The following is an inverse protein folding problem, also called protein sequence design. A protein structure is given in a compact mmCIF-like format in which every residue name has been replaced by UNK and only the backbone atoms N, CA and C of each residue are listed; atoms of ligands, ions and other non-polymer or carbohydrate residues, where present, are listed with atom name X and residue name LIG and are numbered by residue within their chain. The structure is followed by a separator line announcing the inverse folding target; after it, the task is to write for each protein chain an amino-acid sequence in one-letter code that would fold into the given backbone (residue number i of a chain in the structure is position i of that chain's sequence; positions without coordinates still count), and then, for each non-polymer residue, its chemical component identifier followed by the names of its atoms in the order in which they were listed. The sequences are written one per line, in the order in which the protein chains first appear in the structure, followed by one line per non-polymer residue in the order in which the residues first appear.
data_IF_353883340659
#
_entry.id   IF_353883340659
#
_cell.length_a   1.000
_cell.length_b   1.000
_cell.length_c   1.000
_cell.angle_alpha   90.00
_cell.angle_beta   90.00
_cell.angle_gamma   90.00
#
_symmetry.space_group_name_H-M   'P 1'
#
loop_
_entity.id
_entity.type
_entity.pdbx_description
1 polymer ?
#
# COMPACT_ATOMS: atom_id res chain seq x y z
N UNK A 1 7.59 -48.05 19.14
CA UNK A 1 8.14 -46.54 19.97
C UNK A 1 7.39 -45.43 18.75
N UNK A 2 6.24 -44.74 18.93
CA UNK A 2 5.88 -43.54 18.23
C UNK A 2 6.78 -42.63 17.35
N UNK A 3 6.96 -42.74 16.40
CA UNK A 3 8.14 -41.72 15.83
C UNK A 3 7.25 -40.03 16.21
N UNK A 4 7.98 -39.18 16.88
CA UNK A 4 7.81 -37.67 17.88
C UNK A 4 7.43 -37.23 16.60
N UNK A 5 8.17 -37.49 15.29
CA UNK A 5 7.54 -36.59 14.53
C UNK A 5 6.40 -36.51 13.58
N UNK A 6 5.97 -38.07 13.46
CA UNK A 6 4.50 -38.38 13.27
C UNK A 6 3.58 -38.32 13.80
N UNK A 7 3.47 -38.34 15.53
CA UNK A 7 3.04 -37.59 16.33
C UNK A 7 2.79 -36.09 16.37
N UNK A 8 3.52 -35.46 16.28
CA UNK A 8 3.37 -33.96 16.25
C UNK A 8 2.58 -33.49 14.53
N UNK A 9 2.69 -34.31 13.62
CA UNK A 9 2.20 -33.87 12.25
C UNK A 9 0.69 -34.65 12.72
N UNK A 10 0.53 -35.62 13.09
CA UNK A 10 -1.16 -36.36 13.24
C UNK A 10 -1.83 -35.11 14.32
N UNK A 11 -1.12 -34.57 15.31
CA UNK A 11 -1.57 -33.12 15.86
C UNK A 11 -2.02 -32.09 14.94
N UNK A 12 -2.32 -32.06 13.83
CA UNK A 12 -3.37 -31.33 12.71
C UNK A 12 -4.07 -31.41 12.64
N UNK A 13 -5.27 -30.64 12.63
CA UNK A 13 -6.52 -30.69 12.51
C UNK A 13 -7.08 -30.26 10.91
N UNK A 14 -6.45 -30.42 10.13
CA UNK A 14 -6.46 -30.78 9.04
C UNK A 14 -7.20 -31.73 8.10
N UNK A 15 -7.97 -31.83 7.49
CA UNK A 15 -8.41 -33.17 6.92
C UNK A 15 -7.31 -33.45 5.51
N UNK A 16 -7.52 -34.41 5.36
CA UNK A 16 -6.97 -34.74 3.74
C UNK A 16 -6.33 -34.04 2.71
N UNK A 17 -7.64 -33.46 2.43
CA UNK A 17 -7.92 -32.60 1.34
C UNK A 17 -7.39 -31.10 1.41
N UNK A 18 -6.69 -31.00 3.14
CA UNK A 18 -6.54 -29.01 2.98
C UNK A 18 -5.20 -30.05 3.74
N UNK A 19 -4.68 -30.57 3.71
CA UNK A 19 -3.69 -30.93 4.65
C UNK A 19 -2.47 -30.84 4.00
N UNK A 20 -0.83 -29.63 3.98
CA UNK A 20 0.24 -29.96 2.78
C UNK A 20 0.92 -29.84 3.52
N UNK A 21 1.16 -30.71 4.48
CA UNK A 21 2.54 -31.39 5.50
C UNK A 21 1.98 -33.01 4.87
N UNK A 22 3.24 -33.48 4.30
CA UNK A 22 2.95 -35.44 4.29
C UNK A 22 3.85 -35.59 5.31
N UNK A 23 5.41 -34.91 5.03
CA UNK A 23 6.05 -35.33 6.26
C UNK A 23 7.46 -34.46 6.91
N UNK A 24 7.23 -34.57 8.73
CA UNK A 24 8.12 -33.99 8.92
C UNK A 24 9.46 -34.69 9.14
N UNK A 25 10.62 -33.57 8.70
CA UNK A 25 11.69 -33.64 8.43
C UNK A 25 12.83 -33.43 9.37
N UNK A 26 12.41 -32.56 10.11
CA UNK A 26 12.93 -32.08 11.49
C UNK A 26 11.89 -31.03 12.42
N UNK A 27 11.99 -31.07 13.62
CA UNK A 27 11.49 -30.48 14.49
C UNK A 27 12.30 -29.68 15.82
N UNK A 28 12.25 -28.60 16.04
CA UNK A 28 13.19 -28.31 17.37
C UNK A 28 11.81 -27.66 18.03
N UNK A 29 11.26 -28.45 19.16
CA UNK A 29 9.58 -27.90 19.85
C UNK A 29 9.96 -26.68 20.34
N UNK A 30 8.60 -25.37 19.40
CA UNK A 30 8.48 -24.52 20.20
C UNK A 30 9.51 -23.40 19.48
N UNK A 31 10.19 -23.95 18.87
CA UNK A 31 11.25 -22.97 18.10
C UNK A 31 11.36 -22.83 16.82
N UNK A 32 11.47 -23.99 16.25
CA UNK A 32 11.45 -24.48 14.69
C UNK A 32 11.13 -26.06 14.10
N UNK A 33 10.49 -25.82 12.85
CA UNK A 33 10.12 -27.09 12.04
C UNK A 33 10.58 -27.40 10.72
N UNK A 34 10.83 -28.25 9.89
CA UNK A 34 11.06 -28.48 8.99
C UNK A 34 10.41 -29.52 8.06
N UNK A 35 9.42 -29.52 7.43
CA UNK A 35 8.66 -30.61 6.55
C UNK A 35 8.50 -30.92 4.91
N UNK A 36 8.16 -31.64 4.47
CA UNK A 36 8.07 -31.94 3.06
C UNK A 36 6.78 -32.39 2.42
N UNK A 37 6.37 -31.66 1.68
CA UNK A 37 4.95 -32.05 0.57
C UNK A 37 5.49 -32.12 -0.73
N UNK A 38 4.81 -33.45 -1.28
CA UNK A 38 5.40 -33.87 -2.82
C UNK A 38 3.64 -33.56 -3.53
N UNK A 39 3.92 -32.62 -4.15
CA UNK A 39 2.63 -31.90 -5.58
C UNK A 39 2.27 -33.04 -6.68
N UNK A 40 1.53 -34.44 -6.29
CA UNK A 40 1.70 -35.81 -7.24
C UNK A 40 0.92 -35.05 -8.34
N UNK A 41 0.23 -34.11 -8.39
CA UNK A 41 -0.60 -33.67 -9.88
C UNK A 41 -2.03 -34.22 -9.97
N UNK A 42 -2.38 -35.14 -8.78
CA UNK A 42 -3.62 -35.68 -8.78
C UNK A 42 -4.88 -34.85 -8.16
N UNK A 43 -4.59 -33.32 -7.86
CA UNK A 43 -4.67 -32.78 -6.42
C UNK A 43 -6.01 -31.98 -7.03
N UNK A 44 -7.31 -32.08 -6.66
CA UNK A 44 -8.27 -31.00 -7.32
C UNK A 44 -8.64 -29.30 -7.90
N UNK A 45 -7.34 -29.23 -6.86
CA UNK A 45 -7.41 -27.65 -7.02
C UNK A 45 -6.34 -27.63 -8.49
N UNK A 46 -5.50 -28.52 -8.97
CA UNK A 46 -4.77 -28.20 -10.11
C UNK A 46 -6.06 -28.28 -11.60
N UNK A 47 -6.67 -28.86 -11.10
CA UNK A 47 -7.64 -28.99 -12.33
C UNK A 47 -8.16 -27.38 -12.54
N UNK A 48 -8.37 -26.60 -11.80
CA UNK A 48 -8.42 -25.50 -11.87
C UNK A 48 -7.35 -24.39 -11.38
N UNK A 49 -6.57 -24.70 -11.74
CA UNK A 49 -5.22 -24.01 -11.39
C UNK A 49 -3.73 -24.41 -11.97
N UNK A 50 -3.68 -24.26 -13.31
CA UNK A 50 -4.59 -23.63 -14.57
C UNK A 50 -4.94 -24.93 -15.52
N UNK A 51 -5.98 -25.07 -16.25
CA UNK A 51 -6.25 -25.87 -17.48
C UNK A 51 -5.38 -25.89 -18.04
N UNK A 52 -4.30 -26.96 -18.30
CA UNK A 52 -3.26 -26.99 -19.62
C UNK A 52 -1.45 -26.57 -18.96
N UNK A 53 -1.78 -25.88 -18.29
CA UNK A 53 -0.26 -25.56 -17.34
C UNK A 53 -0.66 -25.73 -15.88
N UNK A 54 -0.80 -26.61 -14.93
CA UNK A 54 -0.95 -27.05 -13.55
C UNK A 54 0.19 -26.66 -12.64
N UNK A 55 -0.20 -25.82 -11.62
CA UNK A 55 0.77 -25.43 -10.48
C UNK A 55 0.13 -25.23 -9.58
N UNK A 56 0.73 -25.03 -8.23
CA UNK A 56 -0.11 -24.94 -7.33
C UNK A 56 0.04 -23.50 -6.73
N UNK A 57 -1.03 -22.81 -6.12
CA UNK A 57 -1.68 -22.15 -5.51
C UNK A 57 -0.67 -21.14 -4.97
N UNK A 58 -0.19 -20.45 -5.21
CA UNK A 58 0.88 -19.68 -4.23
C UNK A 58 0.31 -19.05 -2.50
N UNK A 59 -1.26 -18.94 -2.86
CA UNK A 59 -2.21 -19.16 -1.49
C UNK A 59 -1.79 -21.24 -0.40
N UNK A 60 -1.77 -21.69 -1.24
CA UNK A 60 -1.43 -23.16 -1.05
C UNK A 60 -0.18 -23.23 -0.14
N UNK A 61 0.84 -22.69 -0.83
CA UNK A 61 2.15 -22.71 -0.09
C UNK A 61 2.26 -21.80 1.19
N UNK A 62 1.66 -20.52 1.39
CA UNK A 62 1.07 -20.10 2.34
C UNK A 62 0.60 -20.78 3.53
N UNK A 63 -0.56 -21.04 3.42
CA UNK A 63 -1.25 -22.21 3.91
C UNK A 63 -0.20 -23.30 4.45
N UNK A 64 0.41 -23.94 3.87
CA UNK A 64 1.50 -25.47 3.88
C UNK A 64 2.24 -24.60 5.08
N UNK A 65 3.20 -23.44 4.98
CA UNK A 65 3.58 -22.89 5.93
C UNK A 65 3.14 -22.75 7.19
N UNK A 66 1.90 -22.13 7.26
CA UNK A 66 0.65 -21.76 8.49
C UNK A 66 0.81 -23.20 9.05
N UNK A 67 0.41 -24.60 8.89
CA UNK A 67 -0.08 -25.48 9.28
C UNK A 67 1.61 -26.07 9.92
N UNK A 68 2.46 -25.91 9.09
CA UNK A 68 4.14 -26.47 9.56
C UNK A 68 4.23 -25.05 11.15
N UNK A 69 4.03 -23.76 10.75
CA UNK A 69 4.39 -23.19 11.91
C UNK A 69 3.48 -23.15 13.08
N UNK A 70 1.73 -23.97 13.01
CA UNK A 70 1.16 -24.48 13.75
C UNK A 70 1.62 -25.98 14.65
N UNK A 71 1.98 -26.63 13.87
CA UNK A 71 2.85 -28.02 14.92
C UNK A 71 4.00 -27.45 15.30
N UNK A 72 5.03 -26.37 15.05
CA UNK A 72 6.23 -26.29 15.56
C UNK A 72 5.88 -25.26 16.95
N UNK A 73 4.51 -24.62 17.03
CA UNK A 73 3.62 -23.72 18.27
C UNK A 73 3.06 -24.67 19.12
N UNK A 74 2.41 -25.50 18.69
CA UNK A 74 1.79 -26.37 19.18
C UNK A 74 2.77 -27.51 20.17
N UNK A 75 3.73 -28.18 19.77
CA UNK A 75 4.72 -28.59 20.19
C UNK A 75 5.63 -28.17 21.60
N UNK A 76 5.36 -26.98 21.53
CA UNK A 76 6.35 -26.47 23.02
C UNK A 76 5.77 -26.85 24.04
N UNK A 77 7.01 -27.64 25.06
CA UNK A 77 6.25 -28.26 26.26
C UNK A 77 6.38 -26.86 27.02
N UNK A 78 6.97 -25.85 27.16
CA UNK A 78 6.93 -24.52 28.27
C UNK A 78 5.46 -23.74 27.60
N UNK A 79 4.77 -24.15 26.79
CA UNK A 79 3.69 -22.98 26.99
C UNK A 79 2.62 -23.75 26.81
N UNK A 80 1.23 -23.68 26.74
CA UNK A 80 -0.22 -24.37 27.46
C UNK A 80 0.02 -24.31 25.85
N UNK A 81 -1.17 -25.85 25.48
CA UNK A 81 -1.21 -25.05 23.75
C UNK A 81 -2.03 -24.43 23.18
N UNK A 82 -1.75 -23.66 22.42
CA UNK A 82 -2.94 -22.82 21.65
C UNK A 82 -4.48 -23.17 21.29
N UNK A 83 -5.19 -23.92 21.55
CA UNK A 83 -6.45 -24.55 20.97
C UNK A 83 -6.82 -23.73 19.45
N UNK A 84 -7.19 -24.04 18.25
CA UNK A 84 -8.19 -23.64 17.33
C UNK A 84 -7.25 -22.18 16.50
N UNK A 85 -5.64 -22.75 16.66
CA UNK A 85 -5.01 -21.87 15.77
C UNK A 85 -5.58 -21.48 14.90
N UNK A 86 -5.52 -20.53 14.20
CA UNK A 86 -6.19 -19.78 12.83
C UNK A 86 -4.96 -18.86 12.22
N UNK A 87 -5.10 -18.93 11.06
CA UNK A 87 -4.22 -17.69 10.43
C UNK A 87 -4.72 -15.86 10.39
N UNK A 88 -4.00 -15.77 11.14
CA UNK A 88 -4.46 -14.18 11.69
C UNK A 88 -3.93 -13.06 10.66
N UNK A 89 -2.73 -13.13 10.47
CA UNK A 89 -2.13 -11.94 9.53
C UNK A 89 -0.72 -12.54 8.88
N UNK A 90 -0.71 -11.81 7.79
CA UNK A 90 0.53 -12.05 6.87
C UNK A 90 1.17 -11.04 6.70
N UNK A 91 2.44 -10.81 7.00
CA UNK A 91 3.57 -9.71 6.58
C UNK A 91 4.85 -10.46 5.67
N UNK A 92 5.07 -9.09 4.90
CA UNK A 92 6.54 -9.54 3.91
C UNK A 92 6.48 -11.35 2.83
N UNK A 93 4.76 -11.67 2.87
CA UNK A 93 5.14 -12.71 2.23
C UNK A 93 5.51 -12.50 0.56
N UNK A 94 6.31 -12.89 0.19
CA UNK A 94 7.13 -13.26 -1.17
C UNK A 94 6.98 -14.56 -2.01
N UNK A 95 5.78 -14.73 -3.07
CA UNK A 95 6.37 -15.85 -3.81
C UNK A 95 7.08 -15.71 -5.12
N UNK A 96 8.15 -16.39 -4.78
CA UNK A 96 9.49 -16.35 -5.43
C UNK A 96 9.54 -17.62 -6.69
N UNK A 97 8.63 -18.35 -6.80
CA UNK A 97 8.43 -19.23 -8.29
C UNK A 97 7.41 -19.85 -8.21
N UNK A 98 7.13 -20.58 -8.81
CA UNK A 98 5.93 -21.55 -8.81
C UNK A 98 6.21 -22.92 -8.47
N UNK A 99 5.78 -24.08 -8.13
CA UNK A 99 5.61 -25.58 -7.87
C UNK A 99 4.44 -26.18 -8.57
N UNK A 100 5.21 -27.24 -9.55
CA UNK A 100 4.58 -28.15 -10.55
C UNK A 100 4.36 -29.61 -10.12
N UNK A 101 3.41 -30.35 -10.71
CA UNK A 101 3.23 -31.14 -10.63
C UNK A 101 4.47 -32.16 -10.41
N UNK A 102 4.69 -33.37 -9.48
CA UNK A 102 6.14 -34.03 -9.39
C UNK A 102 7.13 -33.55 -8.42
N UNK A 103 7.15 -32.13 -8.43
CA UNK A 103 8.03 -31.54 -7.24
C UNK A 103 7.74 -31.91 -5.80
N UNK A 104 8.69 -31.82 -5.18
CA UNK A 104 8.95 -31.67 -3.11
C UNK A 104 9.15 -30.63 -2.88
N UNK A 105 8.34 -30.11 -2.05
CA UNK A 105 8.42 -28.65 -1.39
C UNK A 105 8.76 -28.49 0.13
N UNK A 106 10.30 -28.27 0.29
CA UNK A 106 10.41 -28.38 1.49
C UNK A 106 10.58 -27.14 2.29
N UNK A 107 9.53 -26.95 3.00
CA UNK A 107 8.66 -25.88 3.77
C UNK A 107 9.65 -25.98 5.21
N UNK A 108 9.82 -24.80 5.33
CA UNK A 108 10.57 -24.35 6.82
C UNK A 108 9.92 -23.59 7.66
N UNK A 109 10.05 -23.20 9.27
CA UNK A 109 8.80 -22.63 10.09
C UNK A 109 9.87 -22.35 10.97
N UNK A 110 9.83 -21.21 11.38
CA UNK A 110 10.90 -20.53 13.11
C UNK A 110 9.43 -19.88 13.62
N UNK A 111 9.30 -19.82 14.74
CA UNK A 111 8.64 -18.94 15.48
C UNK A 111 9.46 -17.78 15.94
N UNK A 112 8.79 -16.65 15.44
CA UNK A 112 9.56 -15.42 16.05
C UNK A 112 9.08 -14.43 16.98
N UNK A 113 7.90 -14.38 17.66
CA UNK A 113 7.30 -14.60 18.65
C UNK A 113 6.20 -14.70 19.62
N UNK A 114 5.76 -14.66 20.49
CA UNK A 114 4.41 -15.15 21.24
C UNK A 114 3.84 -13.76 22.03
N UNK A 115 3.25 -13.39 21.92
CA UNK A 115 2.05 -12.24 22.30
C UNK A 115 0.86 -12.87 22.59
N UNK A 116 0.79 -13.27 24.14
CA UNK A 116 -0.63 -13.85 24.62
C UNK A 116 -1.21 -14.92 23.52
N UNK A 117 -2.10 -14.74 23.25
CA UNK A 117 -3.15 -15.82 22.32
C UNK A 117 -2.53 -15.76 20.71
N UNK A 118 -1.24 -15.20 20.26
CA UNK A 118 -0.58 -14.77 19.02
C UNK A 118 0.97 -15.36 19.05
N UNK A 119 0.72 -16.47 17.60
CA UNK A 119 2.36 -16.74 17.79
C UNK A 119 2.74 -16.24 16.43
N UNK A 120 3.80 -15.50 16.09
CA UNK A 120 4.37 -15.11 14.71
C UNK A 120 5.32 -16.14 14.61
N UNK A 121 5.48 -16.53 13.29
CA UNK A 121 6.64 -17.67 12.71
C UNK A 121 7.25 -16.84 11.35
N UNK A 122 8.25 -16.91 11.12
CA UNK A 122 8.81 -16.77 9.44
C UNK A 122 8.71 -18.16 9.11
N UNK A 123 8.24 -18.13 7.93
CA UNK A 123 8.11 -19.57 7.22
C UNK A 123 8.86 -18.83 5.51
N UNK A 124 9.23 -19.95 5.22
CA UNK A 124 9.85 -20.70 3.93
C UNK A 124 9.68 -21.79 3.17
N UNK A 125 9.71 -21.58 2.03
CA UNK A 125 9.40 -22.72 0.96
C UNK A 125 10.57 -23.02 -0.29
N UNK A 126 11.20 -24.37 -0.34
CA UNK A 126 12.04 -24.03 -1.36
C UNK A 126 11.50 -25.94 -2.37
N UNK A 127 12.17 -26.04 -3.46
CA UNK A 127 12.07 -26.79 -4.41
C UNK A 127 13.12 -26.90 -5.19
N UNK A 128 14.02 -28.10 -4.80
CA UNK A 128 15.42 -28.27 -5.79
C UNK A 128 16.13 -27.34 -5.08
N UNK A 129 16.17 -26.96 -3.99
CA UNK A 129 17.06 -25.94 -2.94
C UNK A 129 16.73 -24.10 -3.13
N UNK A 130 15.62 -24.21 -4.36
CA UNK A 130 15.45 -23.07 -5.01
C UNK A 130 14.41 -22.40 -4.21
N UNK A 131 14.43 -21.52 -3.51
CA UNK A 131 13.24 -20.55 -2.34
C UNK A 131 12.04 -20.05 -3.36
N UNK A 132 10.79 -20.73 -3.14
CA UNK A 132 9.22 -20.47 -3.90
C UNK A 132 8.73 -19.87 -3.09
N UNK A 133 8.93 -19.58 -1.83
CA UNK A 133 8.13 -18.66 -0.85
C UNK A 133 8.89 -18.14 0.82
N UNK A 134 8.80 -17.00 0.47
CA UNK A 134 9.08 -16.67 2.36
C UNK A 134 8.40 -15.38 2.58
N UNK A 135 8.09 -15.66 4.06
CA UNK A 135 7.72 -14.41 4.85
C UNK A 135 7.72 -14.40 6.13
N UNK A 136 6.29 -13.69 6.66
CA UNK A 136 5.74 -13.79 8.45
C UNK A 136 4.88 -14.47 8.44
N UNK A 137 3.76 -15.36 9.63
CA UNK A 137 2.92 -15.46 9.39
C UNK A 137 2.11 -15.39 10.64
N UNK A 138 1.06 -15.16 11.07
CA UNK A 138 0.69 -14.60 12.92
C UNK A 138 -0.40 -15.58 12.72
N UNK A 139 -0.32 -16.50 13.95
CA UNK A 139 -1.10 -17.91 14.29
C UNK A 139 -2.14 -17.35 15.24
N UNK A 140 -3.10 -17.18 15.46
CA UNK A 140 -4.11 -16.74 16.85
C UNK A 140 -5.02 -18.06 17.32
N UNK A 141 -4.97 -18.23 18.63
CA UNK A 141 -6.21 -18.63 19.47
C UNK A 141 -7.25 -17.74 19.25
N UNK A 142 -8.48 -18.02 18.77
CA UNK A 142 -9.81 -17.62 19.06
C UNK A 142 -10.19 -17.92 20.70
N UNK A 143 -10.30 -17.69 21.89
CA UNK A 143 -11.25 -18.51 22.89
C UNK A 143 -12.42 -19.34 22.56
N UNK A 144 -12.28 -20.41 22.09
CA UNK A 144 -13.04 -21.37 21.81
C UNK A 144 -14.47 -21.46 22.70
N UNK A 145 -15.16 -21.35 22.26
CA UNK A 145 -16.60 -22.02 23.10
C UNK A 145 -16.51 -23.58 23.03
N UNK A 146 -16.43 -23.53 24.70
CA UNK A 146 -16.58 -25.51 25.42
C UNK A 146 -16.64 -26.77 23.98
N UNK A 147 -16.23 -27.70 24.82
CA UNK A 147 -16.09 -28.75 23.87
C UNK A 147 -16.98 -29.34 23.72
N UNK A 148 -17.21 -29.66 22.43
CA UNK A 148 -18.70 -30.46 22.08
C UNK A 148 -18.21 -32.28 22.82
N UNK A 149 -18.45 -32.59 23.69
CA UNK A 149 -18.75 -33.99 24.64
C UNK A 149 -19.11 -35.31 22.99
N UNK A 150 -18.87 -36.11 22.33
CA UNK A 150 -19.27 -37.19 22.25
C UNK A 150 -20.19 -37.77 23.25
N UNK A 151 -21.36 -37.71 22.35
CA UNK A 151 -22.89 -38.39 23.38
C UNK A 151 -22.88 -39.76 22.47
N UNK A 152 -23.45 -40.89 23.22
CA UNK A 152 -23.58 -42.32 21.85
C UNK A 152 -25.24 -41.67 21.30
N UNK A 153 -25.44 -42.45 20.04
CA UNK A 153 -26.38 -42.14 19.41
C UNK A 153 -27.61 -42.20 20.39
N UNK A 154 -28.46 -41.83 21.01
CA UNK A 154 -29.85 -41.56 21.09
C UNK A 154 -30.56 -41.01 20.77
N UNK A 155 -31.92 -41.63 19.96
CA UNK A 155 -32.63 -41.09 18.85
C UNK A 155 -33.33 -39.75 19.71
N UNK A 156 -32.68 -38.69 19.78
CA UNK A 156 -33.68 -37.65 19.74
C UNK A 156 -34.11 -36.59 18.42
N UNK A 157 -35.16 -36.57 18.29
CA UNK A 157 -35.71 -35.71 17.04
C UNK A 157 -34.88 -34.74 17.16
N UNK A 158 -34.13 -34.13 15.64
CA UNK A 158 -33.66 -32.40 16.10
C UNK A 158 -34.55 -31.59 16.59
N UNK A 159 -34.55 -30.88 17.61
CA UNK A 159 -35.18 -29.95 17.77
C UNK A 159 -34.56 -28.52 17.08
N UNK A 160 -34.73 -28.10 16.04
CA UNK A 160 -34.54 -27.06 15.09
C UNK A 160 -35.19 -25.74 16.33
N UNK A 161 -33.89 -25.31 16.32
CA UNK A 161 -34.26 -24.12 17.48
C UNK A 161 -34.11 -22.80 16.24
N UNK A 162 -34.95 -22.99 15.86
CA UNK A 162 -35.14 -21.59 14.47
C UNK A 162 -34.95 -20.59 15.42
N UNK A 163 -34.27 -19.28 14.85
CA UNK A 163 -33.67 -17.71 15.38
C UNK A 163 -35.34 -17.07 15.18
N UNK A 164 -36.14 -16.67 16.29
CA UNK A 164 -36.80 -16.30 16.53
C UNK A 164 -36.75 -14.55 15.54
N UNK A 165 -37.74 -13.71 15.47
CA UNK A 165 -37.75 -13.17 14.21
C UNK A 165 -37.33 -11.60 15.13
N UNK A 166 -37.19 -11.65 16.76
CA UNK A 166 -36.55 -10.66 17.49
C UNK A 166 -35.43 -10.74 17.45
N UNK A 167 -34.83 -12.06 17.98
CA UNK A 167 -33.34 -12.34 17.82
C UNK A 167 -32.92 -11.72 16.42
N UNK A 168 -33.60 -12.25 15.51
CA UNK A 168 -32.38 -11.44 14.59
C UNK A 168 -32.62 -9.61 14.16
N UNK A 169 -33.47 -9.12 14.59
CA UNK A 169 -33.94 -7.81 14.34
C UNK A 169 -33.03 -7.18 15.39
N UNK A 170 -32.51 -7.34 16.69
CA UNK A 170 -31.78 -6.91 17.45
C UNK A 170 -30.62 -7.25 17.13
N UNK A 171 -30.05 -8.37 16.44
CA UNK A 171 -28.41 -8.53 15.99
C UNK A 171 -28.43 -7.37 14.99
N UNK A 172 -29.53 -7.18 13.80
CA UNK A 172 -28.96 -6.46 12.67
C UNK A 172 -28.74 -4.65 13.38
N UNK A 173 -29.96 -4.54 14.48
CA UNK A 173 -29.79 -3.48 15.17
C UNK A 173 -28.78 -3.19 15.60
N UNK A 174 -28.16 -4.06 16.63
CA UNK A 174 -26.88 -4.22 17.23
C UNK A 174 -25.29 -3.67 16.19
N UNK A 175 -25.55 -4.81 14.94
CA UNK A 175 -24.46 -4.41 14.13
C UNK A 175 -24.61 -3.07 13.53
N UNK A 176 -26.08 -2.32 13.39
CA UNK A 176 -26.37 -0.94 12.76
C UNK A 176 -25.51 0.03 13.50
N UNK A 177 -25.88 -0.16 14.89
CA UNK A 177 -25.03 1.11 15.70
C UNK A 177 -23.52 0.86 15.19
N UNK A 178 -23.01 -0.31 15.76
CA UNK A 178 -21.63 -0.58 15.57
C UNK A 178 -21.45 -0.27 14.21
N UNK A 179 -21.71 -0.23 13.18
CA UNK A 179 -21.43 -0.14 11.92
C UNK A 179 -21.67 1.35 11.78
N UNK A 180 -22.56 2.32 12.60
CA UNK A 180 -22.73 3.93 12.46
C UNK A 180 -21.73 4.18 13.37
N UNK A 181 -21.30 3.54 14.04
CA UNK A 181 -20.52 4.34 14.73
C UNK A 181 -18.75 3.92 14.59
N UNK A 182 -18.32 3.27 13.45
CA UNK A 182 -17.12 2.14 12.73
C UNK A 182 -16.93 2.91 11.68
N UNK A 183 -17.91 3.45 10.81
CA UNK A 183 -17.96 4.31 9.41
C UNK A 183 -17.05 5.22 9.29
N UNK A 184 -17.64 6.27 10.55
CA UNK A 184 -16.74 7.82 10.39
C UNK A 184 -15.65 7.49 11.04
N UNK A 185 -14.59 6.52 11.62
CA UNK A 185 -13.94 6.54 12.16
C UNK A 185 -12.74 5.96 11.38
N UNK A 186 -13.33 4.66 10.33
CA UNK A 186 -12.45 4.52 8.72
C UNK A 186 -12.42 5.36 8.21
N UNK A 187 -13.54 6.43 7.76
CA UNK A 187 -13.17 7.35 7.11
C UNK A 187 -12.00 8.46 7.51
N UNK A 188 -12.34 8.57 8.65
CA UNK A 188 -10.98 9.70 9.02
C UNK A 188 -9.86 9.10 9.03
N UNK A 189 -9.87 7.61 9.53
CA UNK A 189 -8.12 7.01 8.88
C UNK A 189 -7.95 6.84 8.07
N UNK A 190 -8.59 6.45 6.86
CA UNK A 190 -8.65 6.17 5.53
C UNK A 190 -7.96 7.56 4.85
N UNK A 191 -8.67 8.56 5.12
CA UNK A 191 -8.19 10.26 5.21
C UNK A 191 -6.88 10.59 5.33
N UNK A 192 -6.71 10.06 6.45
CA UNK A 192 -5.31 10.16 7.13
C UNK A 192 -4.07 9.46 6.83
N UNK A 193 -3.98 8.35 5.70
CA UNK A 193 -3.46 7.16 5.46
C UNK A 193 -3.26 8.04 4.09
N UNK A 194 -4.27 8.54 3.48
CA UNK A 194 -4.03 9.23 2.02
C UNK A 194 -3.12 10.79 2.10
N UNK A 195 -3.70 11.28 3.33
CA UNK A 195 -2.18 12.09 3.20
C UNK A 195 -1.46 12.39 3.46
N UNK A 196 -1.05 11.13 4.82
CA UNK A 196 0.92 10.54 5.04
C UNK A 196 1.37 9.88 3.41
N UNK A 197 0.74 9.39 2.78
CA UNK A 197 1.18 9.03 1.44
C UNK A 197 1.18 9.93 0.37
N UNK A 198 0.40 11.49 0.54
CA UNK A 198 0.83 12.58 0.05
C UNK A 198 1.67 13.26 0.66
N UNK A 199 2.13 13.58 1.76
CA UNK A 199 3.26 13.97 2.11
C UNK A 199 4.53 13.44 2.15
N UNK A 200 4.71 11.90 2.01
CA UNK A 200 5.56 11.11 1.26
C UNK A 200 5.70 11.30 -0.44
N UNK A 201 4.81 11.52 -1.19
CA UNK A 201 5.32 11.61 -2.24
C UNK A 201 5.91 12.82 -2.37
N UNK A 202 5.14 14.67 -1.87
CA UNK A 202 6.15 15.46 -1.63
C UNK A 202 6.83 15.37 -1.57
N UNK A 203 7.59 14.75 -0.33
CA UNK A 203 8.70 14.64 -0.22
C UNK A 203 10.25 14.00 -1.31
N UNK A 204 9.73 12.99 -1.68
CA UNK A 204 9.82 12.43 -2.84
C UNK A 204 10.13 13.32 -3.94
N UNK A 205 9.20 14.27 -4.50
CA UNK A 205 9.02 15.63 -5.55
C UNK A 205 10.50 16.33 -4.88
N UNK A 206 10.25 16.97 -3.63
CA UNK A 206 11.20 17.72 -3.15
C UNK A 206 13.00 17.73 -3.14
N UNK A 207 12.57 15.96 -2.78
CA UNK A 207 14.41 15.58 -3.21
C UNK A 207 14.39 15.34 -4.66
N UNK A 208 13.60 15.13 -5.70
CA UNK A 208 13.75 15.33 -6.99
C UNK A 208 14.00 16.27 -7.80
N UNK A 209 13.43 17.65 -6.94
CA UNK A 209 13.99 18.39 -7.04
C UNK A 209 15.43 19.23 -7.29
N UNK A 210 15.92 18.88 -5.79
CA UNK A 210 17.18 18.89 -5.49
C UNK A 210 17.78 18.00 -5.80
N UNK A 211 17.76 16.69 -6.45
CA UNK A 211 18.56 15.89 -7.05
C UNK A 211 18.71 16.41 -8.86
N UNK A 212 17.69 17.22 -9.44
CA UNK A 212 17.53 17.56 -10.58
C UNK A 212 18.49 18.68 -10.93
N UNK A 213 18.29 19.45 -9.67
CA UNK A 213 19.52 21.49 -9.78
C UNK A 213 20.47 20.78 -9.74
N UNK A 214 21.16 19.91 -8.91
CA UNK A 214 22.61 19.34 -8.37
C UNK A 214 23.07 18.88 -9.80
N UNK A 215 22.34 18.11 -11.10
CA UNK A 215 22.51 17.43 -11.98
C UNK A 215 22.40 18.42 -12.82
N UNK A 216 21.37 19.87 -12.98
CA UNK A 216 21.66 20.53 -14.11
C UNK A 216 22.17 22.33 -13.74
N UNK A 217 23.38 22.17 -13.11
CA UNK A 217 23.92 23.52 -12.54
C UNK A 217 23.60 24.69 -11.78
N UNK A 218 22.45 23.69 -10.91
CA UNK A 218 21.84 24.49 -9.64
C UNK A 218 20.94 25.13 -10.24
N UNK A 219 20.04 24.41 -11.83
CA UNK A 219 18.84 25.75 -12.40
C UNK A 219 17.49 24.34 -11.92
N UNK A 220 16.45 24.98 -11.24
CA UNK A 220 15.51 24.11 -10.84
C UNK A 220 14.73 24.01 -12.18
N UNK A 221 13.57 22.72 -11.91
CA UNK A 221 12.45 22.11 -13.13
C UNK A 221 11.87 23.79 -13.65
N UNK A 222 11.17 23.54 -14.99
CA UNK A 222 10.66 24.48 -15.38
C UNK A 222 9.08 24.02 -15.26
N UNK A 223 7.99 24.74 -15.12
CA UNK A 223 6.91 24.88 -14.65
C UNK A 223 5.92 23.81 -16.17
N UNK A 224 6.42 24.12 -17.27
CA UNK A 224 6.20 23.77 -18.57
C UNK A 224 7.65 24.10 -19.42
N UNK A 225 7.23 23.26 -20.95
CA UNK A 225 7.87 24.12 -22.19
C UNK A 225 7.02 23.75 -23.08
N UNK A 226 7.53 25.49 -23.90
CA UNK A 226 6.57 26.04 -25.30
C UNK A 226 6.05 24.22 -26.44
N UNK A 227 5.12 24.25 -26.68
CA UNK A 227 4.89 23.37 -27.85
C UNK A 227 5.09 23.97 -29.01
N UNK A 228 6.00 23.06 -29.81
CA UNK A 228 5.96 24.22 -31.15
C UNK A 228 4.73 23.59 -32.23
N UNK A 229 4.08 22.30 -32.12
CA UNK A 229 3.48 21.85 -32.88
C UNK A 229 1.78 22.78 -32.45
N UNK A 230 1.83 23.51 -31.81
CA UNK A 230 0.93 24.50 -31.04
C UNK A 230 0.54 25.61 -31.26
N UNK A 231 1.86 26.08 -32.01
CA UNK A 231 1.52 27.71 -32.65
C UNK A 231 1.30 28.81 -31.72
N UNK A 232 0.88 28.58 -30.55
CA UNK A 232 0.04 29.52 -29.72
C UNK A 232 1.41 30.04 -28.31
N UNK A 233 2.61 29.88 -27.90
CA UNK A 233 3.25 29.91 -26.98
C UNK A 233 2.90 29.44 -26.12
N UNK A 234 1.83 28.50 -25.95
CA UNK A 234 1.13 27.61 -24.85
C UNK A 234 2.14 26.72 -24.27
N UNK A 235 1.89 26.35 -23.21
CA UNK A 235 3.23 25.55 -22.25
C UNK A 235 2.46 24.39 -21.09
N UNK A 236 2.64 23.05 -21.35
CA UNK A 236 1.84 22.24 -21.03
C UNK A 236 2.29 22.10 -19.14
N UNK A 237 1.52 21.88 -18.52
CA UNK A 237 1.80 22.25 -16.95
C UNK A 237 2.03 21.35 -15.91
N UNK A 238 3.39 20.39 -16.88
CA UNK A 238 3.85 19.20 -16.42
C UNK A 238 5.03 18.55 -17.10
N UNK A 239 5.67 19.87 -17.35
CA UNK A 239 7.11 19.84 -17.63
C UNK A 239 8.19 19.33 -16.54
N UNK A 240 7.37 20.22 -15.07
CA UNK A 240 8.57 19.66 -14.03
C UNK A 240 8.51 18.33 -13.86
N UNK A 241 7.52 17.66 -13.77
CA UNK A 241 7.42 16.46 -13.74
C UNK A 241 8.11 15.25 -14.55
N UNK A 242 8.69 15.63 -15.19
CA UNK A 242 8.94 14.86 -16.54
C UNK A 242 10.62 15.31 -16.21
N UNK A 243 10.96 16.73 -16.11
CA UNK A 243 12.55 17.08 -15.95
C UNK A 243 12.96 16.00 -14.71
N UNK A 244 12.08 15.88 -13.70
CA UNK A 244 12.24 15.42 -12.69
C UNK A 244 12.13 13.58 -12.30
N UNK A 245 11.26 13.11 -13.40
CA UNK A 245 11.38 11.74 -13.38
C UNK A 245 12.33 10.55 -13.56
N UNK A 246 13.50 11.03 -13.99
CA UNK A 246 14.54 10.22 -14.13
C UNK A 246 14.82 9.83 -12.27
N UNK A 247 14.75 11.26 -11.65
CA UNK A 247 14.90 10.64 -10.34
C UNK A 247 13.50 10.21 -8.95
N UNK A 248 12.33 10.23 -9.42
CA UNK A 248 11.23 9.97 -8.62
C UNK A 248 10.88 8.45 -9.12
N UNK A 249 11.29 7.82 -10.53
CA UNK A 249 10.70 7.35 -11.21
C UNK A 249 11.50 5.93 -11.94
N UNK A 250 11.32 4.77 -11.41
CA UNK A 250 12.12 3.53 -12.45
C UNK A 250 11.93 3.43 -13.89
N UNK A 251 12.65 3.61 -14.47
CA UNK A 251 12.66 3.74 -15.83
C UNK A 251 12.25 5.33 -16.42
N UNK A 252 12.67 5.72 -17.22
CA UNK A 252 12.41 7.45 -17.50
C UNK A 252 10.95 7.58 -18.64
N UNK A 253 10.11 7.16 -17.76
CA UNK A 253 8.56 7.23 -18.46
C UNK A 253 8.35 8.89 -18.53
N UNK A 254 7.76 9.31 -19.88
CA UNK A 254 7.77 10.51 -20.56
C UNK A 254 6.33 10.28 -20.50
N UNK A 255 5.48 9.52 -20.23
CA UNK A 255 3.79 9.83 -20.57
C UNK A 255 3.22 10.03 -19.19
N UNK A 256 2.95 11.03 -18.47
CA UNK A 256 2.16 11.31 -17.01
C UNK A 256 0.87 10.74 -16.93
N UNK A 257 0.36 10.50 -18.13
CA UNK A 257 -0.64 9.43 -17.54
C UNK A 257 -0.16 7.65 -17.18
N UNK A 258 1.05 7.39 -17.75
CA UNK A 258 1.45 5.93 -17.59
C UNK A 258 1.82 6.13 -16.15
N UNK A 259 2.67 6.90 -15.67
CA UNK A 259 3.40 7.56 -14.71
C UNK A 259 1.87 7.26 -13.27
N UNK A 260 1.11 7.86 -13.64
CA UNK A 260 -0.53 8.33 -13.10
C UNK A 260 -1.03 6.53 -12.80
N UNK A 261 -1.09 6.09 -13.38
CA UNK A 261 -1.48 4.48 -14.20
C UNK A 261 -0.79 3.75 -13.08
N UNK A 262 0.33 3.88 -13.13
CA UNK A 262 1.36 2.62 -12.46
C UNK A 262 1.66 3.09 -11.07
N UNK A 263 0.77 3.79 -10.78
CA UNK A 263 0.44 4.41 -8.54
C UNK A 263 1.81 5.22 -8.53
N UNK A 264 3.09 6.13 -9.51
CA UNK A 264 3.90 6.77 -9.40
C UNK A 264 3.71 8.10 -8.58
N UNK A 265 4.89 8.38 -7.28
CA UNK A 265 4.89 9.58 -6.65
C UNK A 265 4.15 10.98 -7.04
N UNK A 266 4.16 10.60 -8.58
CA UNK A 266 3.38 11.65 -9.61
C UNK A 266 1.54 12.27 -9.17
N UNK A 267 1.11 11.17 -8.89
CA UNK A 267 -0.32 10.92 -8.22
C UNK A 267 -0.85 11.33 -6.46
N UNK A 268 -1.18 12.16 -6.07
CA UNK A 268 -1.66 12.46 -5.09
C UNK A 268 -3.24 11.73 -5.04
N UNK A 269 -3.13 10.64 -3.54
CA UNK A 269 -3.98 9.82 -3.32
C UNK A 269 -5.31 10.30 -3.16
N UNK A 270 -5.68 11.77 -2.99
CA UNK A 270 -6.90 12.37 -2.67
C UNK A 270 -7.24 13.53 -4.00
N UNK A 271 -6.44 13.33 -5.02
CA UNK A 271 -6.77 14.07 -6.20
C UNK A 271 -7.78 13.48 -7.14
N UNK A 272 -8.46 14.25 -7.63
CA UNK A 272 -9.56 14.06 -8.43
C UNK A 272 -9.66 13.74 -9.69
N UNK A 273 -8.64 12.89 -10.54
CA UNK A 273 -7.91 12.93 -11.41
C UNK A 273 -8.25 12.65 -12.63
N UNK A 274 -10.06 11.71 -12.54
CA UNK A 274 -10.88 10.82 -13.50
C UNK A 274 -11.06 12.23 -14.65
N UNK A 275 -11.12 13.55 -14.42
CA UNK A 275 -11.54 14.53 -15.02
C UNK A 275 -10.87 15.52 -15.04
N UNK A 276 -9.53 15.22 -14.67
CA UNK A 276 -8.25 15.99 -14.78
C UNK A 276 -7.47 16.27 -16.30
N UNK A 277 -7.54 15.30 -17.08
CA UNK A 277 -6.78 15.82 -18.40
C UNK A 277 -7.95 15.01 -19.43
N UNK A 278 -8.37 16.01 -20.48
CA UNK A 278 -9.80 15.78 -21.23
C UNK A 278 -8.89 14.34 -22.73
N UNK A 279 -9.30 13.46 -22.58
CA UNK A 279 -9.22 12.29 -23.99
C UNK A 279 -8.25 12.80 -24.67
N UNK A 280 -8.72 13.70 -25.23
CA UNK A 280 -8.22 14.38 -26.89
C UNK A 280 -6.49 14.91 -26.59
N UNK A 281 -6.27 15.08 -25.18
CA UNK A 281 -5.04 15.78 -24.60
C UNK A 281 -3.97 14.41 -24.74
N UNK A 282 -2.41 14.86 -25.19
CA UNK A 282 -1.87 14.05 -25.00
C UNK A 282 -1.34 13.89 -24.01
N UNK A 283 -1.16 12.64 -23.91
CA UNK A 283 -0.80 12.31 -21.93
C UNK A 283 0.96 12.75 -21.48
N UNK A 284 1.53 13.10 -22.02
CA UNK A 284 2.39 14.30 -21.02
C UNK A 284 2.22 15.57 -20.54
N UNK A 285 1.00 16.01 -21.06
CA UNK A 285 0.14 17.00 -20.17
C UNK A 285 -0.60 16.80 -19.13
N UNK A 286 -0.11 16.09 -18.28
CA UNK A 286 -0.87 15.13 -17.21
C UNK A 286 -0.83 16.28 -16.25
N UNK A 287 -2.05 16.44 -15.16
CA UNK A 287 -2.42 16.35 -14.07
C UNK A 287 -2.24 15.00 -13.29
N UNK A 288 -1.46 15.44 -11.67
CA UNK A 288 -1.86 13.98 -10.75
C UNK A 288 -2.10 14.61 -9.46
N UNK A 289 -2.86 15.68 -8.97
CA UNK A 289 -2.79 16.20 -7.93
C UNK A 289 -1.67 17.33 -7.30
N UNK A 290 -0.63 17.64 -7.81
CA UNK A 290 0.50 18.61 -7.34
C UNK A 290 1.01 19.59 -8.38
N UNK A 291 1.34 20.40 -8.07
CA UNK A 291 1.58 21.78 -8.84
C UNK A 291 3.18 22.68 -8.37
N UNK A 292 3.57 22.88 -9.43
CA UNK A 292 4.86 23.51 -9.36
C UNK A 292 4.77 25.09 -9.17
N UNK A 293 5.51 25.51 -8.19
CA UNK A 293 5.83 27.04 -7.86
C UNK A 293 6.21 28.08 -8.98
N UNK A 294 5.33 27.75 -9.91
CA UNK A 294 5.77 28.15 -11.97
C UNK A 294 5.97 29.93 -11.32
N UNK A 295 5.50 30.57 -10.89
CA UNK A 295 5.53 32.25 -10.98
C UNK A 295 6.66 33.09 -10.59
N UNK A 296 7.35 32.02 -9.96
CA UNK A 296 8.48 32.32 -9.28
C UNK A 296 9.56 31.45 -8.93
N UNK A 297 9.52 30.22 -9.59
CA UNK A 297 10.90 29.24 -9.72
C UNK A 297 11.02 28.90 -11.41
N UNK A 298 10.07 28.87 -12.13
CA UNK A 298 10.03 29.00 -13.69
C UNK A 298 9.18 28.34 -14.25
N UNK A 299 8.79 29.51 -15.10
CA UNK A 299 7.79 28.86 -16.28
C UNK A 299 8.07 27.78 -17.20
N UNK A 300 9.00 28.80 -17.80
CA UNK A 300 9.30 28.08 -18.95
C UNK A 300 10.85 27.96 -19.12
N UNK A 301 11.61 27.24 -20.21
CA UNK A 301 13.06 26.96 -19.83
C UNK A 301 13.72 28.78 -20.29
N UNK A 302 13.29 29.57 -20.79
CA UNK A 302 13.83 30.77 -20.96
C UNK A 302 13.79 31.44 -20.26
N UNK A 303 12.64 31.54 -18.50
CA UNK A 303 13.05 32.20 -17.40
C UNK A 303 13.39 31.54 -16.34
N UNK A 304 13.64 30.55 -16.73
CA UNK A 304 14.35 29.07 -15.61
C UNK A 304 14.95 30.10 -14.45
N UNK A 305 14.81 29.51 -13.32
CA UNK A 305 15.42 29.89 -11.97
C UNK A 305 16.38 28.87 -11.92
N UNK A 306 17.95 29.63 -10.76
CA UNK A 306 18.62 29.01 -10.15
C UNK A 306 17.97 28.77 -8.78
N UNK A 307 17.93 27.75 -8.47
CA UNK A 307 18.04 27.34 -6.55
C UNK A 307 18.79 28.19 -5.70
N UNK A 308 19.61 28.68 -6.13
CA UNK A 308 20.50 29.49 -5.41
C UNK A 308 20.08 30.88 -5.18
N UNK A 309 18.98 31.07 -6.42
CA UNK A 309 18.13 32.92 -5.76
C UNK A 309 17.44 32.63 -4.97
N UNK A 310 17.27 31.18 -3.68
CA UNK A 310 16.09 31.25 -2.51
C UNK A 310 17.51 31.56 -1.65
N UNK A 311 16.69 32.77 -1.09
CA UNK A 311 17.25 33.09 0.63
C UNK A 311 16.79 32.72 1.34
N UNK A 312 15.59 32.29 1.41
CA UNK A 312 14.45 31.38 2.64
C UNK A 312 13.98 30.17 2.36
N UNK A 313 14.81 29.58 2.08
CA UNK A 313 14.84 27.91 2.04
C UNK A 313 13.77 27.33 2.72
N UNK A 314 13.48 27.21 4.04
CA UNK A 314 12.79 26.78 4.80
C UNK A 314 10.89 27.94 4.74
N UNK A 315 10.93 28.79 4.19
CA UNK A 315 9.87 29.82 3.55
C UNK A 315 9.65 29.34 2.23
N UNK A 316 10.06 29.33 1.49
CA UNK A 316 10.14 29.23 -0.22
C UNK A 316 9.45 28.00 -0.67
N UNK A 317 8.04 27.66 -0.69
CA UNK A 317 7.42 26.90 -1.45
C UNK A 317 8.03 26.05 -2.82
N UNK A 318 8.09 24.80 -3.36
CA UNK A 318 8.86 24.04 -4.22
C UNK A 318 7.88 23.99 -5.33
N UNK A 319 7.04 22.93 -4.31
CA UNK A 319 5.71 22.52 -4.87
C UNK A 319 4.92 21.85 -4.14
N UNK A 320 3.41 21.51 -4.16
CA UNK A 320 2.42 21.19 -3.34
C UNK A 320 1.40 20.71 -3.85
N UNK A 321 0.44 20.70 -3.39
CA UNK A 321 -0.87 20.32 -3.56
C UNK A 321 -1.40 21.09 -4.45
N UNK A 322 -2.46 20.45 -5.88
CA UNK A 322 -2.32 21.58 -6.63
C UNK A 322 -4.18 21.44 -7.28
N UNK A 323 -4.22 22.00 -7.91
CA UNK A 323 -6.16 22.26 -8.05
C UNK A 323 -6.49 21.37 -8.45
N UNK A 324 -8.16 20.75 -7.69
CA UNK A 324 -9.19 19.59 -8.33
C UNK A 324 -9.78 20.34 -9.59
N UNK A 325 -10.14 19.83 -10.19
CA UNK A 325 -11.28 20.03 -11.77
C UNK A 325 -12.49 20.36 -10.64
N UNK A 326 -12.91 22.01 -11.12
CA UNK A 326 -14.02 22.50 -11.40
C UNK A 326 -14.36 23.02 -12.56
N UNK A 327 -15.69 23.39 -12.45
CA UNK A 327 -16.18 24.35 -13.82
C UNK A 327 -15.96 25.28 -13.81
N UNK A 328 -15.11 26.29 -13.09
CA UNK A 328 -14.58 27.16 -13.16
C UNK A 328 -13.16 27.43 -13.39
N UNK A 329 -12.69 25.97 -13.67
CA UNK A 329 -11.33 25.47 -13.71
C UNK A 329 -10.58 24.98 -14.61
N UNK A 330 -10.00 25.48 -15.92
CA UNK A 330 -9.56 24.77 -16.88
C UNK A 330 -8.57 23.56 -16.65
N UNK A 331 -8.44 22.60 -17.27
CA UNK A 331 -7.27 21.24 -17.20
C UNK A 331 -6.57 22.09 -17.03
N UNK A 332 -5.39 22.91 -17.49
CA UNK A 332 -4.43 23.35 -17.88
C UNK A 332 -3.86 23.80 -16.35
N UNK A 333 -4.77 24.55 -15.92
CA UNK A 333 -4.53 25.37 -14.76
C UNK A 333 -3.83 23.73 -13.41
N UNK A 334 -4.25 22.63 -13.67
CA UNK A 334 -4.01 21.93 -12.32
C UNK A 334 -2.79 22.00 -11.86
N UNK A 335 -1.77 21.93 -13.04
CA UNK A 335 -0.39 21.56 -12.76
C UNK A 335 0.14 23.02 -12.32
N UNK A 336 -0.40 23.60 -12.02
CA UNK A 336 0.33 24.97 -11.34
C UNK A 336 0.12 25.51 -9.96
N UNK A 337 0.94 26.04 -9.09
CA UNK A 337 0.71 26.23 -7.45
C UNK A 337 0.76 27.95 -7.77
N UNK A 338 -0.04 28.76 -8.24
CA UNK A 338 -0.57 29.92 -8.33
C UNK A 338 -0.28 30.65 -6.24
N UNK A 339 0.63 31.44 -7.00
CA UNK A 339 0.83 32.72 -5.71
C UNK A 339 -0.94 33.79 -5.59
N UNK A 340 -1.22 34.23 -4.70
CA UNK A 340 -2.42 34.26 -4.03
C UNK A 340 -2.21 35.77 -5.33
N UNK A 341 -1.26 36.54 -5.62
CA UNK A 341 -1.50 38.10 -6.43
C UNK A 341 -1.73 37.51 -8.07
N UNK A 342 -1.41 36.27 -8.02
CA UNK A 342 -1.76 35.76 -9.63
C UNK A 342 -3.16 35.33 -9.70
N UNK A 343 -3.58 34.87 -8.76
CA UNK A 343 -4.98 34.22 -8.86
C UNK A 343 -5.63 34.36 -6.85
N UNK A 344 -6.41 35.12 -6.61
CA UNK A 344 -7.37 35.26 -5.71
C UNK A 344 -8.17 34.32 -5.46
N UNK A 345 -8.54 33.15 -6.97
CA UNK A 345 -9.79 32.50 -7.02
C UNK A 345 -9.57 31.52 -6.59
N UNK A 346 -8.09 30.64 -6.46
CA UNK A 346 -7.95 29.19 -6.40
C UNK A 346 -7.79 29.27 -5.08
N UNK A 347 -8.19 28.13 -4.40
CA UNK A 347 -8.09 27.64 -2.99
C UNK A 347 -7.64 26.41 -2.73
N UNK A 348 -6.50 26.15 -2.57
CA UNK A 348 -5.79 24.83 -2.44
C UNK A 348 -5.91 23.94 -1.23
N UNK A 349 -6.94 23.31 -1.14
CA UNK A 349 -7.37 22.69 -0.44
C UNK A 349 -7.91 21.02 -0.91
N UNK A 350 -6.88 20.21 0.16
CA UNK A 350 -7.13 18.56 -0.88
C UNK A 350 -7.02 17.79 0.73
N UNK A 351 -6.70 18.55 2.00
CA UNK A 351 -6.41 17.39 3.05
C UNK A 351 -7.21 18.32 3.99
N UNK A 352 -8.29 18.59 3.97
CA UNK A 352 -9.46 19.34 5.06
C UNK A 352 -9.50 21.07 4.62
N UNK A 353 -8.64 21.71 5.78
CA UNK A 353 -7.83 23.10 5.39
C UNK A 353 -7.00 23.31 4.92
N UNK A 354 -6.36 23.03 4.35
CA UNK A 354 -4.77 22.97 3.60
C UNK A 354 -4.35 21.81 1.91
N UNK A 355 -3.27 22.04 2.08
CA UNK A 355 -2.10 21.51 1.63
C UNK A 355 -1.11 20.81 2.00
N UNK A 356 -0.65 19.81 1.34
CA UNK A 356 0.45 19.84 1.98
C UNK A 356 1.81 20.05 0.55
N UNK A 357 2.56 20.85 0.98
CA UNK A 357 3.88 21.89 0.73
C UNK A 357 5.17 20.74 0.60
N UNK A 358 5.87 21.03 -0.09
CA UNK A 358 7.67 20.62 0.17
C UNK A 358 7.97 22.11 -0.33
N UNK A 359 9.66 22.27 0.47
CA UNK A 359 9.96 23.79 0.36
C UNK A 359 11.52 23.38 0.06
N UNK A 360 12.06 24.71 -0.37
CA UNK A 360 13.18 24.26 -0.66
C UNK A 360 14.27 23.75 0.01
N UNK A 361 14.29 23.68 1.30
CA UNK A 361 14.72 23.09 2.59
C UNK A 361 14.61 21.37 2.60
N UNK A 362 13.65 20.62 1.68
CA UNK A 362 13.54 19.54 1.35
C UNK A 362 12.42 19.53 2.89
N UNK A 363 12.05 20.04 3.70
CA UNK A 363 10.61 19.47 4.44
C UNK A 363 9.78 19.33 3.74
N UNK A 364 8.42 19.14 4.38
CA UNK A 364 7.45 18.72 3.84
C UNK A 364 6.46 19.45 5.08
N UNK A 365 5.44 20.06 4.55
CA UNK A 365 4.61 20.80 6.16
C UNK A 365 2.94 20.74 5.47
N UNK A 366 1.91 20.57 6.56
CA UNK A 366 0.69 20.56 5.96
C UNK A 366 0.45 22.09 6.41
N UNK A 367 0.44 23.13 5.43
CA UNK A 367 0.10 24.78 5.52
C UNK A 367 -1.69 24.61 5.08
N UNK A 368 -2.27 25.55 6.01
CA UNK A 368 -3.60 25.96 5.70
C UNK A 368 -3.48 26.39 4.57
N UNK A 369 -4.56 27.12 3.50
CA UNK A 369 -4.55 27.73 2.80
C UNK A 369 -4.44 29.10 3.00
N UNK A 370 -5.70 29.61 4.40
CA UNK A 370 -5.18 30.91 5.18
C UNK A 370 -3.83 31.23 4.79
N UNK A 371 -2.94 30.53 5.51
CA UNK A 371 -1.57 30.87 5.39
C UNK A 371 -0.71 31.38 4.61
N UNK A 372 -1.45 30.24 3.20
CA UNK A 372 -0.57 30.69 2.25
C UNK A 372 -1.15 31.78 1.41
N UNK A 373 -2.26 32.39 1.66
CA UNK A 373 -3.02 32.86 1.01
C UNK A 373 -2.79 34.34 1.56
N UNK A 374 -2.70 34.39 2.58
CA UNK A 374 -2.36 35.76 3.59
C UNK A 374 -0.67 35.96 3.44
N UNK A 375 -0.22 35.48 3.18
CA UNK A 375 1.29 35.62 3.40
C UNK A 375 1.81 35.83 5.14
N UNK A 376 2.86 36.56 4.64
CA UNK A 376 3.84 36.89 6.05
C UNK A 376 4.35 38.47 6.11
N UNK A 377 4.54 39.02 7.02
CA UNK A 377 4.93 40.43 7.14
C UNK A 377 4.40 41.10 6.33
N UNK A 378 3.10 41.20 5.80
CA UNK A 378 2.20 42.05 5.15
C UNK A 378 2.53 41.87 3.37
N UNK A 379 3.48 41.15 3.32
CA UNK A 379 3.23 40.67 1.94
C UNK A 379 2.92 39.10 1.41
N UNK A 380 1.51 39.43 0.64
CA UNK A 380 0.70 38.48 0.22
C UNK A 380 1.39 37.01 -0.22
N UNK A 381 2.52 37.29 -1.24
CA UNK A 381 3.14 35.51 -1.89
C UNK A 381 4.35 35.41 -1.16
N UNK A 382 4.99 35.89 0.30
CA UNK A 382 5.87 35.37 0.78
C UNK A 382 6.08 33.85 0.40
N UNK A 383 5.15 33.33 1.02
CA UNK A 383 5.63 31.57 0.47
C UNK A 383 6.08 30.93 -0.81
N UNK A 384 6.16 31.81 -1.46
CA UNK A 384 6.47 31.41 -2.90
C UNK A 384 7.20 32.16 -3.09
N UNK A 385 8.05 33.34 -3.13
CA UNK A 385 8.99 34.11 -3.47
C UNK A 385 10.14 33.44 -3.05
N UNK A 386 11.02 33.90 -3.63
CA UNK A 386 12.46 32.70 -3.86
C UNK A 386 13.24 34.28 -2.80
N UNK A 387 13.03 35.48 -2.82
CA UNK A 387 13.63 36.46 -1.33
C UNK A 387 12.51 37.20 -0.98
N UNK A 388 11.45 36.52 -0.22
CA UNK A 388 9.74 37.67 -0.38
C UNK A 388 10.57 38.60 0.69
#
# INVERSE_FOLDING_TARGET
MNDPLATALEALPHGPEFRFLQRLVALEPGVSGMAEYRLEGDEPFLAGHFPGDPLMPGVLLVEAGAQLAGVVAQSDPQQTPLADLRLTALRQIKILGAVRPGETVVLGATVIARMGTLVQARVTAAVDGRDVLQGEVTLGSSPTAAPVATVPPSSMKPRTTAFTLIELLVVIAIIAILAGMLLPALAKAKAKAKQAKCVSNERQIGLGYMLYANDQSDYLPVAGSPDPSQGSGWVAPSRWFLEISPYISSGSETNYRQMVAKEKVVACPTAILAKAIPTNVPGWQGYGGYGHNYAYLGYTPDDRKKLSIVTKPVETCLNGDGLDPAPSIQWWMLGYLYPPTVSVQFKYVRHGTGGNYSWVDGHVSMTSWKTMSTGQDGKVDWYYQPSP
#
